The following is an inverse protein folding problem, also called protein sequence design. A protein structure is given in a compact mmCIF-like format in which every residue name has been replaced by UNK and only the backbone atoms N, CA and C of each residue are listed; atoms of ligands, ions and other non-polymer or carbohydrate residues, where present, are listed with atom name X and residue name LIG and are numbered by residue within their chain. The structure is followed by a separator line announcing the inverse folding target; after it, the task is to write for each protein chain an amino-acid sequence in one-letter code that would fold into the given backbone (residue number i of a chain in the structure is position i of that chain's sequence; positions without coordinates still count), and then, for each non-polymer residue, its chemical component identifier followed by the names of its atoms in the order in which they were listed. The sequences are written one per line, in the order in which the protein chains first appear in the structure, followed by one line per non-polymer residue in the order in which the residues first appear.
data_IF_449746865605
#
_entry.id   IF_449746865605
#
_cell.length_a   1.000
_cell.length_b   1.000
_cell.length_c   1.000
_cell.angle_alpha   90.00
_cell.angle_beta   90.00
_cell.angle_gamma   90.00
#
_symmetry.space_group_name_H-M   'P 1'
#
loop_
_entity.id
_entity.type
_entity.pdbx_description
1 polymer ?
#
# COMPACT_ATOMS: atom_id res chain seq x y z
N UNK A 1 -8.49 -16.26 -15.77
CA UNK A 1 -9.24 -15.03 -14.72
C UNK A 1 -7.68 -14.77 -14.27
N UNK A 2 -7.38 -13.63 -13.72
CA UNK A 2 -6.08 -12.86 -13.40
C UNK A 2 -5.45 -12.48 -15.20
N UNK A 3 -5.40 -12.55 -16.70
CA UNK A 3 -5.21 -12.79 -17.77
C UNK A 3 -5.72 -11.27 -18.68
N UNK A 4 -5.02 -9.81 -17.60
CA UNK A 4 -4.80 -9.06 -18.27
C UNK A 4 -3.59 -8.24 -17.76
N UNK A 5 -2.58 -7.68 -18.66
CA UNK A 5 -1.96 -6.66 -18.21
C UNK A 5 -2.10 -5.33 -17.65
N UNK A 6 -2.99 -5.18 -17.64
CA UNK A 6 -4.00 -4.43 -16.66
C UNK A 6 -3.81 -4.76 -14.66
N UNK A 7 -3.44 -6.09 -14.69
CA UNK A 7 -4.13 -6.60 -13.37
C UNK A 7 -2.64 -6.25 -12.45
N UNK A 8 -1.26 -6.11 -13.21
CA UNK A 8 -0.27 -5.44 -11.91
C UNK A 8 -0.44 -4.22 -11.59
N UNK A 9 -0.33 -3.80 -10.58
CA UNK A 9 0.21 -2.76 -9.66
C UNK A 9 1.19 -2.44 -9.03
N UNK A 10 2.42 -1.44 -9.98
CA UNK A 10 3.70 -1.60 -9.91
C UNK A 10 4.07 -0.39 -8.95
N UNK A 11 4.97 -0.66 -7.70
CA UNK A 11 5.66 0.74 -7.17
C UNK A 11 7.25 0.34 -7.18
N UNK A 12 7.93 1.90 -7.26
CA UNK A 12 9.05 1.76 -7.35
C UNK A 12 9.37 2.15 -5.67
N UNK A 13 9.60 1.31 -5.30
CA UNK A 13 10.86 1.73 -3.69
C UNK A 13 11.37 2.48 -3.51
N UNK A 14 12.07 3.38 -4.08
CA UNK A 14 13.24 4.43 -3.87
C UNK A 14 12.60 5.42 -4.26
N UNK A 15 11.31 6.10 -4.44
CA UNK A 15 10.14 6.92 -4.24
C UNK A 15 9.54 7.03 -2.65
N UNK A 16 9.60 6.17 -1.99
CA UNK A 16 9.34 5.88 -0.71
C UNK A 16 10.68 5.67 0.40
N UNK A 17 11.86 6.63 0.38
CA UNK A 17 13.07 6.50 1.16
C UNK A 17 13.20 7.17 2.37
N UNK A 18 11.53 7.72 2.48
CA UNK A 18 11.44 9.28 3.48
C UNK A 18 10.73 8.53 4.63
N UNK A 19 10.77 8.85 5.57
CA UNK A 19 10.22 8.55 6.85
C UNK A 19 8.78 8.54 6.93
N UNK A 20 7.99 9.82 6.15
CA UNK A 20 6.80 9.97 5.92
C UNK A 20 6.49 9.40 4.86
N UNK A 21 6.77 8.49 4.19
CA UNK A 21 6.44 7.60 2.95
C UNK A 21 5.54 7.37 3.16
N UNK A 22 5.72 6.47 4.32
CA UNK A 22 4.30 5.80 5.03
C UNK A 22 3.03 6.07 4.38
N UNK A 23 2.70 7.52 5.10
CA UNK A 23 1.50 8.06 4.42
C UNK A 23 1.41 8.04 3.28
N UNK A 24 2.33 8.35 2.36
CA UNK A 24 1.67 8.05 1.18
C UNK A 24 1.15 6.76 0.52
N UNK A 25 1.59 6.26 1.10
CA UNK A 25 0.92 4.55 0.59
C UNK A 25 -0.17 4.40 1.40
N UNK A 26 -0.76 4.68 2.70
CA UNK A 26 -1.72 4.39 3.19
C UNK A 26 -2.68 5.73 3.71
N UNK A 27 -2.47 6.70 3.35
CA UNK A 27 -3.38 8.06 3.93
C UNK A 27 -3.02 8.40 5.21
N UNK A 28 -2.97 9.83 5.22
CA UNK A 28 -2.04 10.65 6.50
C UNK A 28 -3.53 10.04 7.89
N UNK A 29 -2.94 10.09 9.06
CA UNK A 29 -3.86 9.72 10.09
C UNK A 29 -5.08 11.26 10.17
N UNK A 30 -6.07 11.24 10.92
CA UNK A 30 -7.10 11.83 10.83
C UNK A 30 -6.83 13.40 11.47
N UNK A 31 -6.94 14.50 10.90
CA UNK A 31 -7.02 15.78 11.05
C UNK A 31 -5.87 16.07 10.45
N UNK A 32 -5.30 15.45 9.66
CA UNK A 32 -3.76 15.69 8.80
C UNK A 32 -4.42 16.20 7.53
N UNK A 33 -3.84 17.24 6.65
CA UNK A 33 -3.90 17.16 5.45
C UNK A 33 -3.67 16.15 4.66
N UNK A 34 -4.72 15.79 3.49
CA UNK A 34 -4.96 14.30 2.81
C UNK A 34 -5.54 13.31 3.91
N UNK A 35 -5.98 13.12 4.78
CA UNK A 35 -6.63 12.41 5.65
C UNK A 35 -7.64 11.39 4.26
N UNK A 36 -8.23 12.70 3.95
CA UNK A 36 -9.36 12.20 3.04
C UNK A 36 -9.28 11.03 2.09
N UNK A 37 -8.12 11.66 1.45
CA UNK A 37 -7.87 11.05 0.10
C UNK A 37 -7.66 9.56 0.31
N UNK A 38 -7.28 8.54 1.21
CA UNK A 38 -6.30 7.68 1.63
C UNK A 38 -4.92 7.72 1.07
N UNK A 39 -4.22 6.37 0.88
CA UNK A 39 -3.08 6.49 0.19
C UNK A 39 -2.93 6.03 -0.96
N UNK A 40 -1.56 6.16 -2.31
CA UNK A 40 -1.36 5.51 -3.53
C UNK A 40 -1.51 3.91 -3.11
N UNK A 41 -1.29 3.02 -2.16
CA UNK A 41 -1.60 1.60 -2.10
C UNK A 41 -3.22 0.96 -2.18
N UNK A 42 -3.45 1.77 -0.90
CA UNK A 42 -4.71 1.78 -0.50
C UNK A 42 -6.21 1.99 -1.71
N UNK A 43 -5.82 3.20 -2.26
CA UNK A 43 -6.52 3.69 -3.30
C UNK A 43 -6.36 2.67 -4.74
N UNK A 44 -5.01 1.91 -4.93
CA UNK A 44 -5.03 1.23 -6.09
C UNK A 44 -6.04 -0.10 -5.89
N UNK A 45 -5.73 -0.18 -4.78
CA UNK A 45 -5.90 -1.97 -4.43
C UNK A 45 -7.75 -1.95 -4.35
N UNK A 46 -7.84 -1.10 -3.60
CA UNK A 46 -9.38 -0.90 -3.75
C UNK A 46 -9.88 -0.31 -5.44
N UNK A 47 -9.75 0.26 -6.05
CA UNK A 47 -9.83 -0.10 -7.58
C UNK A 47 -9.70 -0.95 -8.42
N UNK A 48 -8.92 -1.94 -7.76
CA UNK A 48 -8.28 -3.09 -8.21
C UNK A 48 -8.07 -3.81 -7.26
N UNK A 49 -9.04 -4.74 -6.58
CA UNK A 49 -9.13 -5.54 -5.65
C UNK A 49 -8.23 -6.98 -6.21
N UNK A 50 -8.60 -7.78 -7.37
CA UNK A 50 -7.54 -8.57 -8.11
C UNK A 50 -6.68 -8.31 -8.95
N UNK A 51 -5.91 -7.74 -7.75
CA UNK A 51 -4.23 -7.48 -8.61
C UNK A 51 -3.53 -7.72 -8.20
N UNK A 52 -2.01 -7.80 -8.73
CA UNK A 52 -0.71 -8.56 -8.64
C UNK A 52 -0.08 -7.27 -8.12
N UNK A 53 0.42 -7.09 -6.80
CA UNK A 53 0.95 -5.91 -6.49
C UNK A 53 2.53 -6.32 -6.24
N UNK A 54 3.40 -5.10 -7.32
CA UNK A 54 4.85 -5.53 -7.65
C UNK A 54 5.32 -4.44 -6.64
N UNK A 55 6.70 -4.81 -6.00
CA UNK A 55 7.87 -3.49 -5.40
C UNK A 55 8.59 -3.53 -5.90
N UNK A 56 9.24 -3.00 -6.34
CA UNK A 56 10.53 -3.15 -7.25
C UNK A 56 11.16 -2.25 -6.31
N UNK A 57 13.01 -2.37 -6.45
CA UNK A 57 13.67 -2.18 -5.44
C UNK A 57 13.15 -1.65 -3.64
N UNK A 58 12.80 -3.04 -3.44
CA UNK A 58 11.77 -3.02 -1.75
C UNK A 58 13.38 -2.18 -0.59
N UNK A 59 13.90 -2.62 -0.92
CA UNK A 59 15.44 -2.53 -0.21
C UNK A 59 15.63 -1.22 -0.03
N UNK A 60 15.56 -0.20 -0.97
CA UNK A 60 15.53 1.54 -0.99
C UNK A 60 14.61 1.87 0.04
N UNK A 61 13.40 1.27 -0.12
CA UNK A 61 12.37 2.54 1.04
C UNK A 61 12.62 2.39 2.55
N UNK A 62 11.98 3.01 2.81
CA UNK A 62 12.47 3.58 4.37
C UNK A 62 11.95 2.23 5.07
N UNK A 63 12.61 2.30 6.18
CA UNK A 63 11.70 0.80 7.28
C UNK A 63 10.44 1.39 8.09
N UNK A 64 9.89 2.25 7.94
CA UNK A 64 8.94 2.49 8.56
C UNK A 64 7.31 1.90 7.23
N UNK A 65 8.13 1.89 6.19
CA UNK A 65 7.28 1.17 4.78
C UNK A 65 7.58 -0.31 5.32
N UNK A 66 8.86 -0.55 5.55
CA UNK A 66 8.65 -2.48 5.34
C UNK A 66 8.03 -3.06 6.36
N UNK A 67 7.91 -2.10 7.56
CA UNK A 67 6.84 -2.24 8.92
C UNK A 67 5.51 -2.56 8.13
N UNK A 68 4.97 -1.92 7.44
CA UNK A 68 3.98 -1.90 6.39
C UNK A 68 3.82 -3.55 6.29
N UNK A 69 4.55 -3.87 5.16
CA UNK A 69 4.67 -4.58 4.67
C UNK A 69 5.09 -5.82 5.02
N UNK A 70 5.23 -5.76 6.32
CA UNK A 70 5.66 -7.03 7.04
C UNK A 70 3.97 -7.19 7.95
N UNK A 71 3.47 -6.40 8.23
CA UNK A 71 2.08 -7.29 8.31
C UNK A 71 1.24 -7.49 7.50
N UNK A 72 1.44 -7.04 6.07
CA UNK A 72 0.31 -7.71 4.63
C UNK A 72 1.01 -9.13 4.92
N UNK A 73 1.84 -9.28 4.78
CA UNK A 73 2.96 -10.46 4.87
C UNK A 73 2.45 -11.75 6.02
N UNK A 74 2.43 -11.06 6.66
CA UNK A 74 1.60 -12.16 8.11
C UNK A 74 0.62 -12.37 7.73
N UNK A 75 -0.24 -11.09 8.01
CA UNK A 75 -1.97 -10.86 8.02
C UNK A 75 -2.76 -10.97 6.80
N UNK A 76 -2.06 -11.21 5.94
CA UNK A 76 -2.78 -10.49 4.35
C UNK A 76 -3.99 -9.28 4.36
N UNK A 77 -3.67 -8.55 5.36
CA UNK A 77 -4.34 -7.00 5.68
C UNK A 77 -3.42 -5.56 5.43
N UNK A 78 -4.05 -4.75 5.37
CA UNK A 78 -3.75 -3.48 5.63
C UNK A 78 -4.81 -2.45 6.03
N UNK A 79 -4.11 -1.52 7.31
CA UNK A 79 -4.98 -0.72 7.68
C UNK A 79 -4.31 0.66 7.25
N UNK A 80 -5.42 1.32 6.98
CA UNK A 80 -5.23 2.58 6.33
C UNK A 80 -5.03 4.11 7.44
N UNK A 81 -4.58 5.44 7.23
CA UNK A 81 -4.72 6.03 8.62
C UNK A 81 -5.77 6.65 8.97
N UNK A 82 -6.71 6.16 8.37
CA UNK A 82 -8.29 6.52 8.83
C UNK A 82 -8.65 5.21 9.65
N UNK A 83 -7.85 3.92 9.97
CA UNK A 83 -8.34 2.74 11.11
C UNK A 83 -9.42 2.00 10.01
N UNK A 84 -9.18 2.05 8.59
CA UNK A 84 -10.08 1.04 7.61
C UNK A 84 -8.91 -0.68 7.50
N UNK A 85 -9.61 -1.41 7.20
CA UNK A 85 -8.57 -2.44 6.98
C UNK A 85 -9.22 -2.77 5.55
N UNK A 86 -7.98 -3.11 4.50
CA UNK A 86 -7.70 -3.88 3.20
C UNK A 86 -7.80 -4.90 3.86
N UNK A 87 -7.78 -6.16 2.79
CA UNK A 87 -7.44 -7.13 2.87
C UNK A 87 -6.86 -7.05 1.37
N UNK A 88 -5.98 -8.09 1.41
CA UNK A 88 -4.77 -8.62 -0.22
C UNK A 88 -4.78 -9.44 -0.09
N UNK A 89 -5.45 -10.64 0.53
CA UNK A 89 -5.15 -12.29 0.40
C UNK A 89 -6.75 -12.77 -0.47
N UNK A 90 -6.44 -13.56 -1.17
CA UNK A 90 -7.38 -14.47 -1.81
C UNK A 90 -9.13 -14.98 -1.24
N UNK A 91 -9.23 -14.81 0.05
CA UNK A 91 -10.11 -15.37 0.61
C UNK A 91 -10.94 -14.66 1.61
#
# INVERSE_FOLDING_TARGET
LYDGPDSIIRFDMSEFSVETSRNRLIGSDPGYVGSEEGGVLTNAVRRRPFSLVLLDEFEKAHPNVWRLFLQVIDEGRLTDGKGRTIKLNAN
#
